data_IF_441808910965
#
_entry.id   IF_441808910965
#
_cell.length_a   1.000
_cell.length_b   1.000
_cell.length_c   1.000
_cell.angle_alpha   90.00
_cell.angle_beta   90.00
_cell.angle_gamma   90.00
#
_symmetry.space_group_name_H-M   'P 1'
#
loop_
_entity.id
_entity.type
_entity.pdbx_description
1 polymer ?
#
# COMPACT_ATOMS: atom_id res chain seq x y z
N UNK A 1 18.07 18.49 3.37
CA UNK A 1 18.52 19.75 4.46
C UNK A 1 19.31 18.73 5.33
N UNK A 2 20.09 19.21 6.03
CA UNK A 2 21.11 18.96 7.65
C UNK A 2 20.81 19.85 8.66
N UNK A 3 20.41 18.68 9.23
CA UNK A 3 20.82 18.78 10.72
C UNK A 3 20.85 17.77 11.75
N UNK A 4 21.84 17.18 12.52
CA UNK A 4 21.58 16.48 13.38
C UNK A 4 21.05 16.63 14.78
N UNK A 5 20.72 15.75 15.58
CA UNK A 5 21.05 15.60 17.08
C UNK A 5 20.75 13.79 17.05
N UNK A 6 21.42 13.02 17.96
CA UNK A 6 21.86 11.91 19.10
C UNK A 6 20.95 12.01 19.97
N UNK A 7 20.32 11.17 20.71
CA UNK A 7 19.84 10.89 22.15
C UNK A 7 19.19 9.74 22.42
N UNK A 8 20.04 8.75 23.38
CA UNK A 8 19.43 7.19 23.65
C UNK A 8 18.32 7.37 25.41
N UNK A 9 17.56 6.66 25.21
CA UNK A 9 16.84 5.75 26.23
C UNK A 9 16.09 4.72 25.81
N UNK A 10 16.25 3.53 27.16
CA UNK A 10 15.98 2.57 27.26
C UNK A 10 14.34 2.66 28.09
N UNK A 11 13.73 1.45 27.21
CA UNK A 11 13.54 0.22 28.02
C UNK A 11 11.75 -0.22 27.32
N UNK A 12 11.93 -1.91 27.62
CA UNK A 12 10.75 -2.65 27.75
C UNK A 12 9.86 -2.92 26.37
N UNK A 13 9.79 -4.01 25.52
CA UNK A 13 9.20 -4.64 24.98
C UNK A 13 7.73 -5.33 25.64
N UNK A 14 6.55 -5.66 25.83
CA UNK A 14 5.61 -5.97 26.17
C UNK A 14 5.13 -7.41 25.13
N UNK A 15 5.80 -8.61 24.97
CA UNK A 15 5.61 -9.76 24.39
C UNK A 15 4.60 -10.35 25.27
N UNK A 16 3.64 -11.36 24.69
CA UNK A 16 2.59 -12.08 25.11
C UNK A 16 3.73 -13.16 25.45
N UNK A 17 4.80 -14.32 25.21
CA UNK A 17 5.31 -14.83 25.13
C UNK A 17 6.11 -15.08 24.23
N UNK A 18 7.21 -15.86 24.84
CA UNK A 18 8.66 -16.34 23.54
C UNK A 18 7.71 -17.52 22.85
N UNK A 19 7.33 -17.16 21.29
CA UNK A 19 6.86 -18.05 20.34
C UNK A 19 8.40 -19.02 19.96
N UNK A 20 8.19 -20.51 19.95
CA UNK A 20 9.54 -21.30 19.56
C UNK A 20 8.81 -21.84 18.30
N UNK A 21 10.41 -21.80 17.21
CA UNK A 21 10.58 -21.73 15.72
C UNK A 21 9.85 -22.86 15.18
N UNK A 22 9.24 -23.38 16.12
CA UNK A 22 8.62 -25.17 15.66
C UNK A 22 6.65 -24.71 15.46
N UNK A 23 6.25 -23.43 16.01
CA UNK A 23 5.25 -22.86 15.77
C UNK A 23 5.15 -22.12 14.18
N UNK A 24 5.78 -22.18 13.40
CA UNK A 24 5.40 -21.74 11.80
C UNK A 24 5.10 -22.42 11.02
N UNK A 25 4.13 -22.62 10.88
CA UNK A 25 2.90 -22.82 9.86
C UNK A 25 3.02 -21.64 9.06
N UNK A 26 3.85 -22.44 8.07
CA UNK A 26 4.09 -21.79 6.78
C UNK A 26 2.41 -22.08 5.55
N UNK A 27 1.35 -20.82 6.17
CA UNK A 27 0.75 -20.69 5.25
C UNK A 27 -0.39 -19.94 5.45
N UNK A 28 -0.43 -19.10 6.69
CA UNK A 28 -1.43 -18.11 7.28
C UNK A 28 -1.29 -16.65 6.81
N UNK A 29 -1.61 -16.09 5.76
CA UNK A 29 -1.57 -14.45 5.82
C UNK A 29 -1.99 -13.68 6.92
N UNK A 30 -1.17 -13.38 8.15
CA UNK A 30 -1.42 -12.54 9.15
C UNK A 30 -2.37 -11.29 8.49
N UNK A 31 -2.58 -10.77 8.03
CA UNK A 31 -3.59 -10.19 6.75
C UNK A 31 -2.91 -10.02 5.21
N UNK A 32 -4.61 -9.90 4.52
CA UNK A 32 -4.26 -9.90 3.01
C UNK A 32 -6.00 -8.82 2.76
N UNK A 33 -5.62 -7.72 1.84
CA UNK A 33 -6.16 -6.77 1.15
C UNK A 33 -6.36 -7.23 -0.30
N UNK A 34 -7.20 -7.60 -0.81
CA UNK A 34 -7.88 -7.89 -2.04
C UNK A 34 -8.27 -6.36 -2.19
N UNK A 35 -9.07 -5.68 -1.80
CA UNK A 35 -9.90 -4.51 -1.86
C UNK A 35 -11.74 -5.47 -2.24
N UNK A 36 -11.53 -6.76 -2.43
CA UNK A 36 -12.90 -7.12 -3.22
C UNK A 36 -12.94 -7.41 -4.32
N UNK A 37 -13.90 -7.68 -5.18
CA UNK A 37 -14.69 -7.56 -6.62
C UNK A 37 -15.86 -6.67 -6.99
N UNK A 38 -16.13 -6.15 -7.87
CA UNK A 38 -17.25 -5.72 -8.17
C UNK A 38 -17.71 -5.47 -9.77
N UNK A 39 -19.24 -5.37 -10.32
CA UNK A 39 -19.34 -4.86 -11.61
C UNK A 39 -19.04 -3.45 -11.89
N UNK A 40 -19.29 -2.95 -10.76
CA UNK A 40 -19.37 -0.74 -10.80
C UNK A 40 -17.38 -0.69 -11.08
N UNK A 41 -17.55 0.53 -11.81
CA UNK A 41 -15.83 0.85 -11.95
C UNK A 41 -15.71 1.40 -10.56
N UNK A 42 -15.95 1.69 -9.18
CA UNK A 42 -15.50 2.34 -8.66
C UNK A 42 -17.07 1.60 -6.89
N UNK A 43 -15.68 0.78 -6.33
CA UNK A 43 -16.49 0.57 -5.09
C UNK A 43 -17.23 1.41 -4.12
N UNK A 44 -18.13 1.09 -2.99
CA UNK A 44 -18.62 1.78 -2.20
C UNK A 44 -17.75 1.76 -1.04
N UNK A 45 -17.11 0.38 -1.03
CA UNK A 45 -16.31 -0.13 -0.12
C UNK A 45 -15.46 1.16 0.51
N UNK A 46 -14.86 1.22 1.74
CA UNK A 46 -14.62 1.88 2.28
C UNK A 46 -12.96 1.73 3.08
N UNK A 47 -12.28 2.40 3.67
CA UNK A 47 -10.99 1.83 4.46
C UNK A 47 -10.99 1.23 5.58
N UNK A 48 -12.26 1.45 6.22
CA UNK A 48 -12.83 0.47 7.32
C UNK A 48 -13.16 -1.02 7.29
N UNK A 49 -13.65 -1.06 5.91
CA UNK A 49 -14.46 -2.28 5.09
C UNK A 49 -12.68 -3.29 5.17
N UNK A 50 -11.67 -2.38 5.04
CA UNK A 50 -10.30 -3.70 4.93
C UNK A 50 -9.32 -3.17 5.71
N UNK A 51 -10.05 -2.76 7.20
CA UNK A 51 -9.26 -2.07 8.37
C UNK A 51 -7.72 -1.59 8.36
N UNK A 52 -7.74 -0.59 7.28
CA UNK A 52 -7.16 0.26 6.82
C UNK A 52 -7.38 1.83 7.26
N UNK A 53 -5.95 2.57 7.80
CA UNK A 53 -6.34 4.03 7.15
C UNK A 53 -5.98 5.33 6.43
N UNK A 54 -5.82 6.16 5.76
CA UNK A 54 -5.74 6.71 5.10
C UNK A 54 -5.66 8.30 5.00
N UNK A 55 -4.90 9.56 4.86
CA UNK A 55 -5.22 10.85 4.90
C UNK A 55 -5.99 10.74 3.81
N UNK A 56 -6.19 10.94 2.47
CA UNK A 56 -6.39 10.53 1.37
C UNK A 56 -8.08 10.49 1.34
N UNK A 57 -8.89 11.20 0.67
CA UNK A 57 -9.93 11.48 0.72
C UNK A 57 -10.39 10.34 -0.53
N UNK A 58 -12.02 9.77 -0.36
CA UNK A 58 -11.90 8.75 -0.81
C UNK A 58 -13.10 9.47 -2.27
N UNK A 59 -12.76 8.55 -3.45
CA UNK A 59 -13.28 9.77 -4.84
C UNK A 59 -14.03 8.39 -5.10
N UNK A 60 -15.45 8.51 -6.00
CA UNK A 60 -16.19 7.43 -6.80
C UNK A 60 -16.59 7.91 -7.74
N UNK A 61 -15.70 8.76 -8.77
CA UNK A 61 -15.58 9.77 -9.72
C UNK A 61 -14.77 9.85 -10.59
N UNK A 62 -14.71 9.94 -12.35
CA UNK A 62 -13.37 9.90 -12.72
C UNK A 62 -12.89 11.33 -12.46
N UNK A 63 -12.43 11.59 -12.34
CA UNK A 63 -11.50 13.02 -11.86
C UNK A 63 -11.12 13.04 -10.38
N UNK A 64 -9.82 12.19 -10.58
CA UNK A 64 -8.95 12.37 -8.91
C UNK A 64 -7.81 13.55 -9.53
N UNK A 65 -8.37 14.50 -7.47
CA UNK A 65 -7.46 15.28 -7.81
C UNK A 65 -6.83 14.82 -6.88
N UNK A 66 -5.25 15.67 -6.74
CA UNK A 66 -4.34 15.16 -5.11
C UNK A 66 -5.02 15.57 -4.03
N UNK A 67 -4.49 13.84 -3.54
CA UNK A 67 -4.68 13.94 -2.26
C UNK A 67 -6.03 12.90 -2.15
N UNK A 68 -6.87 12.26 -3.18
CA UNK A 68 -7.94 11.45 -3.60
C UNK A 68 -7.17 10.18 -3.67
N UNK A 69 -7.98 9.27 -3.40
CA UNK A 69 -8.00 7.75 -3.90
C UNK A 69 -9.80 6.89 -4.42
N UNK A 70 -9.76 5.71 -5.03
CA UNK A 70 -10.44 5.04 -5.57
C UNK A 70 -10.22 3.97 -5.59
N UNK A 71 -11.11 2.93 -4.56
CA UNK A 71 -11.29 1.33 -5.36
C UNK A 71 -11.51 1.06 -6.53
N UNK A 72 -10.69 1.05 -7.39
CA UNK A 72 -11.34 0.82 -8.95
C UNK A 72 -11.04 -0.47 -9.14
N UNK A 73 -12.01 -1.15 -10.35
CA UNK A 73 -12.01 -2.86 -10.65
C UNK A 73 -10.97 -2.52 -12.06
N UNK A 74 -10.65 -1.36 -12.74
CA UNK A 74 -10.25 -0.83 -13.61
C UNK A 74 -9.62 0.52 -14.03
N UNK A 75 -8.58 1.04 -14.48
CA UNK A 75 -8.32 2.32 -14.86
C UNK A 75 -9.34 3.05 -15.63
N UNK A 76 -9.63 4.28 -14.99
CA UNK A 76 -10.37 5.18 -15.84
C UNK A 76 -9.95 5.86 -17.05
N UNK A 77 -11.31 5.90 -18.00
CA UNK A 77 -10.92 6.10 -19.64
C UNK A 77 -10.83 7.33 -19.92
N UNK A 78 -10.87 8.22 -18.68
CA UNK A 78 -10.52 9.93 -19.11
C UNK A 78 -9.07 10.42 -19.15
N UNK A 79 -8.62 9.44 -19.16
CA UNK A 79 -6.54 10.43 -19.13
C UNK A 79 -6.45 9.41 -20.01
N UNK A 80 -5.74 10.16 -21.34
CA UNK A 80 -5.02 9.12 -22.20
C UNK A 80 -3.93 9.08 -22.06
N UNK A 81 -3.23 9.74 -21.35
CA UNK A 81 -1.83 9.22 -20.38
C UNK A 81 -1.60 8.22 -19.75
N UNK A 82 -2.96 7.51 -19.28
CA UNK A 82 -3.24 6.36 -18.31
C UNK A 82 -3.22 5.14 -19.22
N UNK A 83 -3.08 3.79 -18.27
CA UNK A 83 -3.65 2.74 -18.95
C UNK A 83 -4.96 2.12 -19.11
N UNK A 84 -5.71 2.94 -19.62
CA UNK A 84 -7.20 2.90 -19.28
C UNK A 84 -7.21 1.74 -19.96
N UNK A 85 -8.58 0.71 -19.01
CA UNK A 85 -9.67 -0.07 -18.95
C UNK A 85 -8.30 -1.42 -19.00
N UNK A 86 -6.83 -1.18 -18.18
CA UNK A 86 -6.43 -1.67 -17.04
C UNK A 86 -6.83 -2.52 -15.61
N UNK A 87 -6.67 -3.90 -15.40
CA UNK A 87 -6.88 -4.57 -14.50
C UNK A 87 -6.01 -4.66 -13.27
N UNK A 88 -6.51 -5.16 -12.43
CA UNK A 88 -5.54 -5.43 -10.99
C UNK A 88 -4.76 -6.47 -10.93
N UNK A 89 -3.73 -6.63 -10.02
CA UNK A 89 -2.91 -7.20 -10.64
C UNK A 89 -3.05 -9.07 -10.29
N UNK A 90 -4.42 -9.53 -10.24
CA UNK A 90 -4.85 -10.96 -10.17
C UNK A 90 -5.23 -11.25 -11.39
N UNK A 91 -4.83 -12.16 -12.18
CA UNK A 91 -5.33 -12.91 -13.03
C UNK A 91 -6.44 -13.62 -12.99
N UNK A 92 -7.06 -13.40 -13.93
CA UNK A 92 -8.96 -14.04 -14.31
C UNK A 92 -9.60 -13.16 -13.34
N UNK A 93 -9.32 -12.60 -12.22
CA UNK A 93 -10.40 -11.63 -12.30
C UNK A 93 -10.70 -10.45 -12.43
N UNK A 94 -11.63 -10.67 -13.52
CA UNK A 94 -11.70 -9.02 -14.26
C UNK A 94 -12.72 -8.27 -13.72
N UNK A 95 -13.04 -8.12 -12.16
CA UNK A 95 -14.09 -7.21 -12.03
C UNK A 95 -13.04 -6.68 -10.26
N UNK A 96 -11.78 -7.67 -10.20
CA UNK A 96 -11.20 -7.02 -9.04
C UNK A 96 -10.85 -5.61 -8.76
N UNK A 97 -11.04 -5.23 -7.19
CA UNK A 97 -11.07 -3.95 -7.18
C UNK A 97 -9.24 -3.73 -6.83
N UNK A 98 -8.87 -2.52 -7.43
CA UNK A 98 -7.41 -2.27 -6.82
C UNK A 98 -7.15 -0.70 -6.07
N UNK A 99 -6.69 -0.63 -5.55
CA UNK A 99 -6.30 1.25 -4.97
C UNK A 99 -5.61 1.92 -5.49
N UNK A 100 -6.37 2.55 -6.26
CA UNK A 100 -5.66 3.69 -7.31
C UNK A 100 -5.24 5.18 -6.20
N UNK A 101 -4.60 5.56 -5.94
CA UNK A 101 -4.24 6.99 -5.10
C UNK A 101 -3.70 7.57 -6.17
N UNK A 102 -3.79 9.09 -5.94
CA UNK A 102 -3.39 10.61 -6.05
C UNK A 102 -2.91 11.17 -4.73
N UNK A 103 -1.57 10.64 -4.39
CA UNK A 103 -1.00 11.03 -3.23
C UNK A 103 -0.86 12.44 -3.22
N UNK A 104 -0.69 13.62 -4.02
CA UNK A 104 -0.57 14.75 -3.81
C UNK A 104 0.33 15.30 -3.31
N UNK A 105 0.80 15.70 -2.19
CA UNK A 105 2.24 16.32 -1.65
C UNK A 105 3.25 14.73 -1.37
N UNK A 106 4.47 15.17 -1.16
CA UNK A 106 5.86 14.49 -1.47
C UNK A 106 5.86 13.61 0.38
N UNK A 107 5.36 12.53 0.52
CA UNK A 107 5.99 11.94 1.90
C UNK A 107 4.16 11.37 2.53
N UNK A 108 3.42 12.09 1.54
CA UNK A 108 1.94 11.54 2.52
C UNK A 108 1.90 10.06 2.57
N UNK A 109 1.27 9.40 3.63
CA UNK A 109 0.68 8.71 4.28
C UNK A 109 -0.77 8.23 3.43
N UNK A 110 -0.62 7.25 2.37
CA UNK A 110 -1.44 6.54 1.85
C UNK A 110 -2.42 5.48 2.05
N UNK A 111 -1.31 4.94 3.37
CA UNK A 111 -2.04 3.55 3.59
C UNK A 111 -1.65 3.45 5.08
N UNK A 112 -2.29 2.75 5.98
CA UNK A 112 -1.41 2.64 7.41
C UNK A 112 -2.28 0.99 7.95
N UNK A 113 -2.16 0.27 8.47
CA UNK A 113 -2.77 -1.14 9.21
C UNK A 113 -1.80 -1.25 9.94
N UNK A 114 -2.95 -1.50 11.16
CA UNK A 114 -2.39 -2.05 12.69
C UNK A 114 -2.70 -3.35 13.01
N UNK A 115 -1.56 -4.05 12.97
CA UNK A 115 -1.28 -5.68 13.42
C UNK A 115 -1.39 -5.59 14.81
N UNK A 116 -1.68 -6.38 15.34
CA UNK A 116 -1.78 -6.64 16.65
C UNK A 116 -1.30 -7.83 16.91
N UNK A 117 -0.56 -8.35 18.32
CA UNK A 117 -0.81 -9.51 18.52
C UNK A 117 0.42 -10.33 17.95
N UNK A 118 1.60 -9.99 17.42
CA UNK A 118 2.73 -10.24 17.29
C UNK A 118 3.57 -11.15 18.01
N UNK A 119 4.26 -12.18 17.84
CA UNK A 119 4.78 -13.04 18.33
C UNK A 119 6.29 -12.43 18.26
N UNK A 120 7.12 -11.82 19.39
CA UNK A 120 8.42 -11.62 19.48
C UNK A 120 8.83 -13.29 18.75
N UNK A 121 10.17 -13.55 17.85
CA UNK A 121 11.05 -13.91 17.76
C UNK A 121 10.71 -14.76 16.30
N UNK A 122 9.36 -14.10 15.95
CA UNK A 122 9.41 -14.96 14.35
C UNK A 122 9.58 -13.73 13.39
N UNK A 123 10.15 -14.42 11.99
CA UNK A 123 10.26 -12.96 10.61
C UNK A 123 8.90 -13.00 10.35
N UNK A 124 8.65 -11.94 9.70
CA UNK A 124 7.44 -11.59 9.00
C UNK A 124 7.78 -10.90 7.77
N UNK A 125 6.92 -11.20 6.86
CA UNK A 125 7.11 -10.81 5.75
C UNK A 125 6.15 -10.03 5.19
N UNK A 126 6.49 -9.13 4.58
CA UNK A 126 5.53 -8.06 4.37
C UNK A 126 5.22 -8.12 2.45
N UNK A 127 4.72 -8.34 1.65
CA UNK A 127 4.85 -8.07 0.54
C UNK A 127 3.27 -7.11 0.16
N UNK A 128 3.70 -6.18 -0.99
CA UNK A 128 2.29 -5.52 -1.90
C UNK A 128 2.77 -5.27 -3.62
N UNK A 129 1.66 -5.35 -4.19
CA UNK A 129 2.05 -5.26 -5.81
C UNK A 129 1.57 -3.60 -6.02
N UNK A 130 2.89 -2.90 -6.88
CA UNK A 130 2.59 -1.87 -7.50
C UNK A 130 2.96 -1.61 -8.73
N UNK A 131 2.06 -0.66 -9.27
CA UNK A 131 2.06 -0.27 -10.92
C UNK A 131 1.71 0.98 -11.25
N UNK A 132 2.62 1.75 -12.54
CA UNK A 132 2.22 2.96 -12.92
C UNK A 132 1.23 3.22 -13.60
N UNK A 133 0.01 3.82 -13.59
CA UNK A 133 -0.80 3.97 -14.14
C UNK A 133 -0.54 4.74 -15.52
N UNK A 134 0.76 5.83 -15.51
CA UNK A 134 0.90 6.40 -16.57
C UNK A 134 1.98 5.34 -17.63
N UNK A 135 1.45 6.13 -19.12
CA UNK A 135 1.89 5.45 -20.20
C UNK A 135 3.45 5.62 -20.32
N UNK A 136 4.61 5.20 -21.08
CA UNK A 136 5.83 5.47 -21.27
C UNK A 136 6.18 6.71 -21.64
N UNK A 137 6.73 7.45 -21.59
CA UNK A 137 6.99 9.14 -22.62
C UNK A 137 6.09 10.01 -21.74
N UNK A 138 5.27 9.84 -20.50
CA UNK A 138 4.37 11.15 -20.10
C UNK A 138 5.16 11.80 -19.52
N UNK A 139 5.17 12.95 -19.20
CA UNK A 139 5.92 13.88 -18.42
C UNK A 139 4.84 13.70 -17.22
N UNK A 140 5.40 12.45 -16.58
CA UNK A 140 4.95 12.60 -15.07
C UNK A 140 5.82 12.07 -13.96
N UNK A 141 5.66 12.81 -12.63
CA UNK A 141 7.14 12.30 -11.85
C UNK A 141 7.25 10.53 -11.49
N UNK A 142 8.47 10.17 -11.36
CA UNK A 142 8.28 9.16 -11.17
C UNK A 142 8.17 8.35 -9.77
N UNK A 143 7.57 7.78 -9.02
CA UNK A 143 6.74 7.25 -7.93
C UNK A 143 7.75 6.67 -7.11
N UNK A 144 8.13 6.77 -6.48
CA UNK A 144 9.02 5.67 -5.17
C UNK A 144 7.89 5.66 -3.87
N UNK A 145 7.67 4.59 -3.70
CA UNK A 145 6.26 3.85 -2.32
C UNK A 145 7.76 3.62 -1.29
N UNK A 146 7.36 4.21 0.05
CA UNK A 146 8.54 3.93 0.88
C UNK A 146 7.63 2.79 2.01
N UNK A 147 7.94 1.08 2.23
CA UNK A 147 6.86 0.79 2.65
C UNK A 147 7.82 0.67 4.44
N UNK A 148 6.97 1.22 5.33
CA UNK A 148 7.54 1.29 6.93
C UNK A 148 6.73 0.27 7.19
N UNK A 149 7.26 -0.18 8.51
CA UNK A 149 7.29 -1.30 9.77
C UNK A 149 7.54 -0.53 10.92
N UNK A 150 6.26 -0.14 11.25
CA UNK A 150 6.41 0.84 12.86
C UNK A 150 6.17 0.37 14.03
N UNK A 151 6.76 0.25 15.19
CA UNK A 151 5.77 -0.17 16.31
C UNK A 151 4.75 0.70 16.63
N UNK A 152 3.68 -0.37 17.05
CA UNK A 152 2.19 0.46 17.24
C UNK A 152 2.29 1.32 18.78
N UNK A 153 3.48 1.89 18.80
CA UNK A 153 3.22 2.59 20.30
C UNK A 153 2.86 4.52 20.11
N UNK A 154 2.94 5.21 20.99
CA UNK A 154 2.50 6.67 20.33
C UNK A 154 3.29 7.19 19.50
N UNK A 155 4.94 6.84 19.83
CA UNK A 155 6.20 7.57 18.92
C UNK A 155 6.33 6.94 18.05
N UNK A 156 5.59 6.06 17.31
CA UNK A 156 6.26 5.00 16.07
C UNK A 156 7.68 4.68 15.56
N UNK A 157 7.89 4.12 16.73
CA UNK A 157 9.55 4.01 16.31
C UNK A 157 9.84 2.59 14.78
N UNK A 158 10.48 3.33 14.15
CA UNK A 158 10.89 2.34 12.44
C UNK A 158 11.12 1.27 13.37
N UNK A 159 11.20 0.07 12.58
CA UNK A 159 11.72 -1.09 12.55
C UNK A 159 11.74 -1.91 11.98
N UNK A 160 11.71 -1.58 10.60
CA UNK A 160 12.07 -2.11 9.11
C UNK A 160 11.43 -1.04 8.24
N UNK A 161 12.43 -0.91 7.40
CA UNK A 161 11.97 0.06 5.89
C UNK A 161 12.32 -0.43 4.64
N UNK A 162 11.69 -0.05 3.42
CA UNK A 162 11.92 -0.88 2.48
C UNK A 162 11.12 0.23 1.63
N UNK A 163 12.23 0.77 0.26
CA UNK A 163 11.64 1.61 -0.89
C UNK A 163 11.37 0.61 -2.17
N UNK A 164 10.23 0.83 -2.80
CA UNK A 164 10.41 0.29 -4.19
C UNK A 164 11.33 0.43 -5.12
N UNK A 165 11.72 2.10 -4.94
CA UNK A 165 12.41 2.33 -6.28
C UNK A 165 11.61 2.72 -6.70
N UNK A 166 12.11 3.61 -8.04
CA UNK A 166 10.89 4.27 -9.18
C UNK A 166 10.31 3.41 -9.84
N UNK A 167 8.60 3.37 -9.25
CA UNK A 167 8.11 2.54 -10.65
C UNK A 167 7.67 3.43 -11.68
N UNK A 168 8.73 2.28 -12.77
CA UNK A 168 8.72 3.37 -14.35
C UNK A 168 7.17 2.91 -14.96
N UNK A 169 7.01 3.99 -15.79
CA UNK A 169 6.29 3.96 -16.90
C UNK A 169 6.67 3.22 -18.13
N UNK A 170 6.02 2.33 -18.20
CA UNK A 170 5.81 1.35 -19.31
C UNK A 170 4.74 1.30 -20.37
N UNK A 171 5.04 0.54 -21.55
CA UNK A 171 4.38 0.88 -22.46
C UNK A 171 3.02 -0.28 -22.45
N UNK A 172 2.87 -1.12 -21.49
CA UNK A 172 1.81 -1.77 -21.47
C UNK A 172 2.06 -1.23 -19.45
N UNK A 173 1.15 -1.58 -18.71
CA UNK A 173 0.79 -1.63 -17.37
C UNK A 173 1.46 -2.64 -16.81
N UNK A 174 2.35 -2.86 -16.33
CA UNK A 174 3.15 -4.11 -15.07
C UNK A 174 2.96 -3.51 -13.69
N UNK A 175 2.58 -5.17 -13.17
CA UNK A 175 2.33 -5.10 -11.72
C UNK A 175 3.63 -5.41 -11.19
N UNK A 176 4.79 -5.11 -10.36
CA UNK A 176 5.94 -5.07 -9.60
C UNK A 176 5.49 -5.51 -8.25
N UNK A 177 5.76 -7.25 -8.05
CA UNK A 177 5.35 -7.13 -6.26
C UNK A 177 6.71 -6.99 -5.44
N UNK A 178 7.13 -6.44 -4.24
CA UNK A 178 7.63 -5.65 -3.51
C UNK A 178 7.57 -6.28 -2.05
#
# INVERSE_FOLDING_TARGET
MIARKKEYVLKKINSVDLCAEQDTQESTSMFLITFGNGSSTYSDKTPSDFNFTTNHTQNLQTCFEAGHFGLINKVPGNVSAWHSGSLDHTPTDDDGYMFLVDVGHRNDQIFNYKINNLCIGLGYGFSAYFANIFKAGCNAPERDVRLEVRAAKEDGDLIASKSTGDIPQCNNMTWSKH
#
